data_IF_855136872677
#
_entry.id   IF_855136872677
#
_cell.length_a   1.000
_cell.length_b   1.000
_cell.length_c   1.000
_cell.angle_alpha   90.00
_cell.angle_beta   90.00
_cell.angle_gamma   90.00
#
_symmetry.space_group_name_H-M   'P 1'
#
loop_
_entity.id
_entity.type
_entity.pdbx_description
1 polymer ?
#
# COMPACT_ATOMS: atom_id res chain seq x y z
N UNK A 1 -13.45 -74.17 -24.07
CA UNK A 1 -11.56 -74.07 -23.50
C UNK A 1 -12.24 -72.32 -22.61
N UNK A 2 -11.65 -72.64 -21.16
CA UNK A 2 -12.29 -71.74 -20.48
C UNK A 2 -11.28 -70.60 -20.20
N UNK A 3 -11.19 -69.20 -20.81
CA UNK A 3 -10.03 -68.65 -20.86
C UNK A 3 -9.69 -68.68 -19.44
N UNK A 4 -8.43 -68.55 -19.32
CA UNK A 4 -7.22 -68.34 -17.99
C UNK A 4 -7.65 -66.78 -17.60
N UNK A 5 -8.78 -66.71 -16.50
CA UNK A 5 -8.74 -65.29 -15.71
C UNK A 5 -7.73 -64.73 -15.15
N UNK A 6 -6.13 -65.27 -15.09
CA UNK A 6 -5.50 -64.90 -14.43
C UNK A 6 -4.44 -63.90 -15.37
N UNK A 7 -4.79 -64.43 -16.42
CA UNK A 7 -4.33 -63.54 -17.85
C UNK A 7 -5.27 -62.35 -18.00
N UNK A 8 -6.30 -62.15 -17.94
CA UNK A 8 -7.67 -61.49 -17.97
C UNK A 8 -7.41 -60.09 -16.65
N UNK A 9 -6.65 -60.89 -15.36
CA UNK A 9 -7.24 -59.46 -14.76
C UNK A 9 -5.35 -58.83 -14.54
N UNK A 10 -4.31 -59.63 -15.41
CA UNK A 10 -2.72 -59.18 -15.41
C UNK A 10 -3.17 -57.77 -16.50
N UNK A 11 -3.98 -58.25 -17.44
CA UNK A 11 -4.16 -57.22 -18.76
C UNK A 11 -5.19 -55.51 -18.43
N UNK A 12 -6.19 -56.35 -17.43
CA UNK A 12 -7.26 -55.18 -17.23
C UNK A 12 -6.54 -54.02 -15.80
N UNK A 13 -5.58 -55.02 -15.45
CA UNK A 13 -5.09 -53.89 -14.03
C UNK A 13 -3.39 -53.69 -14.41
N UNK A 14 -2.98 -53.12 -15.31
CA UNK A 14 -2.11 -52.58 -16.14
C UNK A 14 -1.68 -50.98 -15.55
N UNK A 15 -1.65 -50.50 -14.23
CA UNK A 15 -1.82 -49.37 -13.88
C UNK A 15 -0.57 -48.21 -14.36
N UNK A 16 0.42 -49.40 -15.48
CA UNK A 16 1.12 -48.13 -16.28
C UNK A 16 0.40 -47.42 -17.44
N UNK A 17 -0.86 -48.16 -17.86
CA UNK A 17 -1.77 -47.77 -18.75
C UNK A 17 -2.52 -47.05 -18.51
N UNK A 18 -3.17 -47.03 -17.32
CA UNK A 18 -3.93 -46.09 -16.79
C UNK A 18 -3.36 -44.57 -16.53
N UNK A 19 -2.05 -44.59 -16.81
CA UNK A 19 -1.14 -43.25 -16.48
C UNK A 19 -0.77 -42.84 -17.93
N UNK A 20 -0.90 -43.71 -18.72
CA UNK A 20 -0.31 -43.12 -20.04
C UNK A 20 -1.34 -42.22 -21.52
N UNK A 21 -2.85 -41.90 -20.98
CA UNK A 21 -3.66 -42.23 -21.77
C UNK A 21 -4.82 -40.64 -21.13
N UNK A 22 -3.92 -39.56 -21.03
CA UNK A 22 -4.80 -38.28 -20.96
C UNK A 22 -3.18 -37.63 -21.71
N UNK A 23 -3.61 -37.69 -23.27
CA UNK A 23 -2.87 -36.87 -23.85
C UNK A 23 -3.60 -35.16 -23.26
N UNK A 24 -3.05 -35.05 -21.92
CA UNK A 24 -3.44 -33.66 -21.75
C UNK A 24 -3.04 -32.39 -22.75
N UNK A 25 -3.95 -31.99 -23.23
CA UNK A 25 -4.22 -31.25 -24.28
C UNK A 25 -3.25 -30.10 -23.51
N UNK A 26 -1.25 -29.42 -24.59
CA UNK A 26 -0.58 -28.98 -23.96
C UNK A 26 -1.77 -27.39 -23.97
N UNK A 27 -1.18 -26.44 -22.59
CA UNK A 27 -2.00 -25.74 -22.28
C UNK A 27 -1.89 -24.78 -24.09
N UNK A 28 -2.53 -23.97 -24.38
CA UNK A 28 -2.40 -23.34 -25.56
C UNK A 28 -2.00 -22.13 -25.26
N UNK A 29 -1.21 -20.95 -25.99
CA UNK A 29 -0.84 -19.84 -25.97
C UNK A 29 -1.76 -18.91 -25.69
N UNK A 30 -2.26 -17.96 -24.21
CA UNK A 30 -3.35 -17.06 -24.34
C UNK A 30 -3.18 -15.38 -24.43
N UNK A 31 -3.62 -15.04 -25.77
CA UNK A 31 -3.78 -13.73 -25.81
C UNK A 31 -4.30 -12.92 -24.92
N UNK A 32 -3.87 -11.74 -24.04
CA UNK A 32 -5.32 -10.51 -23.74
C UNK A 32 -5.02 -9.64 -23.97
N UNK A 33 -5.54 -8.70 -23.95
CA UNK A 33 -5.08 -6.92 -24.20
C UNK A 33 -5.56 -6.69 -22.67
N UNK A 34 -4.43 -5.83 -22.25
CA UNK A 34 -5.27 -5.03 -20.86
C UNK A 34 -4.58 -3.73 -20.90
N UNK A 35 -5.04 -3.10 -20.04
CA UNK A 35 -4.78 -1.54 -19.79
C UNK A 35 -3.50 -1.10 -18.69
N UNK A 36 -3.72 -2.30 -17.72
CA UNK A 36 -2.55 -2.06 -16.45
C UNK A 36 -1.95 -3.33 -16.23
N UNK A 37 -0.54 -3.51 -15.71
CA UNK A 37 0.40 -2.02 -15.50
C UNK A 37 0.66 -1.07 -16.98
N UNK A 38 0.51 -1.52 -18.19
CA UNK A 38 1.00 -0.61 -19.62
C UNK A 38 0.09 -1.19 -20.63
N UNK A 39 -0.76 -0.16 -21.13
CA UNK A 39 -2.17 -0.34 -21.60
C UNK A 39 -1.02 -1.26 -23.39
N UNK A 40 -1.57 -2.60 -23.84
CA UNK A 40 -1.41 -2.95 -24.78
C UNK A 40 -1.63 -4.64 -24.24
N UNK A 41 -0.89 -5.66 -25.40
CA UNK A 41 -0.96 -7.14 -26.09
C UNK A 41 -0.38 -8.17 -24.86
N UNK A 42 -0.67 -8.70 -23.56
CA UNK A 42 0.01 -9.83 -23.18
C UNK A 42 -0.36 -11.05 -23.54
N UNK A 43 0.91 -12.17 -23.66
CA UNK A 43 0.87 -13.39 -23.25
C UNK A 43 0.67 -14.48 -22.79
N UNK A 44 0.47 -15.42 -22.33
CA UNK A 44 0.33 -16.39 -21.05
C UNK A 44 1.05 -17.53 -22.13
N UNK A 45 2.03 -17.50 -21.35
CA UNK A 45 3.15 -18.59 -21.79
C UNK A 45 3.15 -19.86 -20.66
N UNK A 46 2.68 -20.90 -21.07
CA UNK A 46 2.80 -22.26 -20.04
C UNK A 46 3.70 -22.63 -19.40
N UNK A 47 4.04 -22.29 -18.13
CA UNK A 47 5.01 -22.94 -17.30
C UNK A 47 5.64 -21.27 -17.45
N UNK A 48 5.53 -20.62 -17.82
CA UNK A 48 6.98 -19.11 -17.54
C UNK A 48 5.76 -18.29 -17.30
N UNK A 49 4.45 -18.03 -17.32
CA UNK A 49 3.73 -17.09 -16.80
C UNK A 49 3.47 -15.98 -18.14
N UNK A 50 2.89 -14.81 -17.40
CA UNK A 50 2.42 -13.67 -18.48
C UNK A 50 3.65 -13.12 -19.18
N UNK A 51 3.30 -12.41 -20.54
CA UNK A 51 4.54 -11.44 -20.83
C UNK A 51 3.48 -10.62 -21.80
N UNK A 52 4.37 -9.07 -21.50
CA UNK A 52 4.14 -7.86 -22.83
C UNK A 52 4.59 -8.25 -24.32
N UNK A 53 3.62 -8.65 -24.94
CA UNK A 53 4.37 -8.78 -26.42
C UNK A 53 4.27 -7.47 -27.16
N UNK A 54 3.15 -6.57 -26.72
CA UNK A 54 3.23 -5.45 -27.80
C UNK A 54 2.37 -4.47 -26.84
N UNK A 55 2.85 -3.21 -27.13
CA UNK A 55 2.27 -1.79 -26.68
C UNK A 55 1.65 -1.15 -27.58
N UNK A 56 0.49 -0.58 -26.85
CA UNK A 56 -0.19 0.57 -27.89
C UNK A 56 0.24 1.99 -27.84
N UNK A 57 0.64 2.25 -29.21
CA UNK A 57 1.11 3.33 -29.52
C UNK A 57 0.83 4.61 -28.72
N UNK A 58 -0.51 5.04 -28.66
CA UNK A 58 -1.45 5.97 -28.34
C UNK A 58 -1.08 5.58 -26.58
N UNK A 59 -0.31 4.99 -25.99
CA UNK A 59 0.11 5.04 -24.38
C UNK A 59 1.13 5.95 -24.53
N UNK A 60 1.73 6.24 -25.31
CA UNK A 60 3.18 6.84 -25.49
C UNK A 60 3.61 8.06 -25.42
N UNK A 61 1.92 8.92 -25.95
CA UNK A 61 2.00 10.28 -25.84
C UNK A 61 1.47 11.07 -25.08
N UNK A 62 1.98 11.85 -24.58
CA UNK A 62 1.82 13.18 -23.16
C UNK A 62 0.35 13.11 -22.63
N UNK A 63 -0.54 13.39 -21.88
CA UNK A 63 -1.63 13.37 -21.61
C UNK A 63 -1.93 15.24 -21.98
N UNK A 64 -1.56 15.81 -22.81
CA UNK A 64 -1.45 17.13 -22.51
C UNK A 64 -2.31 17.37 -24.01
N UNK A 65 -3.02 16.86 -25.02
CA UNK A 65 -3.86 16.51 -25.90
C UNK A 65 -4.68 15.56 -25.88
N UNK A 66 -6.07 15.62 -25.04
CA UNK A 66 -7.33 16.44 -26.22
C UNK A 66 -8.38 16.73 -24.86
N UNK A 67 -8.05 18.05 -24.84
CA UNK A 67 -9.67 18.93 -24.24
C UNK A 67 -9.92 19.85 -25.78
N UNK A 68 -10.46 19.16 -26.97
CA UNK A 68 -11.24 19.45 -27.71
C UNK A 68 -12.56 19.18 -27.63
N UNK A 69 -13.41 20.50 -27.37
CA UNK A 69 -14.86 20.47 -27.07
C UNK A 69 -15.31 20.26 -28.45
N UNK A 70 -16.45 19.49 -28.60
CA UNK A 70 -17.38 19.80 -29.42
C UNK A 70 -17.33 18.72 -30.76
N UNK A 71 -16.70 17.60 -30.95
CA UNK A 71 -16.49 16.88 -32.24
C UNK A 71 -17.69 15.80 -32.38
N UNK A 72 -18.25 15.46 -33.64
CA UNK A 72 -19.87 15.01 -34.02
C UNK A 72 -19.68 13.11 -33.68
N UNK A 73 -21.28 12.85 -32.91
CA UNK A 73 -21.31 11.60 -32.70
C UNK A 73 -21.29 10.70 -33.57
N UNK A 74 -20.12 9.68 -33.46
CA UNK A 74 -19.90 8.98 -34.90
C UNK A 74 -20.40 7.32 -33.80
N UNK A 75 -21.08 6.66 -34.44
CA UNK A 75 -21.81 5.48 -33.88
C UNK A 75 -20.52 4.72 -33.45
N UNK A 76 -20.95 3.95 -32.47
CA UNK A 76 -19.76 2.94 -31.51
C UNK A 76 -19.10 2.00 -31.90
N UNK A 77 -19.05 1.37 -33.35
CA UNK A 77 -18.70 0.04 -33.73
C UNK A 77 -17.66 0.14 -34.43
N UNK A 78 -16.75 1.01 -34.93
CA UNK A 78 -15.95 1.34 -36.02
C UNK A 78 -15.06 1.61 -34.40
N UNK A 79 -14.18 0.57 -33.84
CA UNK A 79 -13.29 0.47 -33.01
C UNK A 79 -11.77 0.58 -34.14
N UNK A 80 -11.16 1.43 -34.37
CA UNK A 80 -9.81 1.84 -35.11
C UNK A 80 -9.07 0.70 -35.01
N UNK A 81 -8.45 0.20 -35.85
CA UNK A 81 -6.96 -0.68 -35.56
C UNK A 81 -6.24 0.23 -34.70
N UNK A 82 -6.19 -0.78 -33.15
CA UNK A 82 -5.04 0.27 -32.01
C UNK A 82 -4.02 -0.07 -32.70
N UNK A 83 -2.69 0.92 -33.16
CA UNK A 83 -1.57 0.62 -34.15
C UNK A 83 -0.33 -0.01 -32.28
N UNK A 84 -0.12 -1.18 -32.45
CA UNK A 84 0.30 -1.78 -31.52
C UNK A 84 1.92 -2.12 -32.23
N UNK A 85 3.07 -1.45 -30.95
CA UNK A 85 4.28 -2.00 -31.14
C UNK A 85 4.83 -2.93 -30.47
N UNK A 86 5.55 -3.98 -31.71
CA UNK A 86 5.80 -5.22 -30.81
C UNK A 86 7.33 -4.88 -30.24
N UNK A 87 7.40 -5.64 -28.65
CA UNK A 87 8.00 -5.57 -27.71
C UNK A 87 9.30 -6.63 -27.72
N UNK A 88 10.69 -6.22 -28.67
CA UNK A 88 11.12 -7.47 -28.90
C UNK A 88 13.05 -6.64 -28.15
N UNK A 89 13.27 -7.70 -26.43
CA UNK A 89 12.06 -9.05 -26.18
C UNK A 89 10.60 -8.69 -25.66
N UNK A 90 10.03 -10.06 -25.20
CA UNK A 90 8.87 -9.78 -24.53
C UNK A 90 9.52 -9.70 -22.77
N UNK A 91 8.68 -8.73 -22.30
CA UNK A 91 8.91 -8.49 -21.01
C UNK A 91 7.92 -9.23 -19.58
N UNK A 92 8.61 -9.66 -19.05
CA UNK A 92 7.74 -10.83 -17.73
C UNK A 92 6.83 -9.76 -17.42
N UNK A 93 6.00 -10.72 -16.90
CA UNK A 93 4.72 -9.51 -16.18
C UNK A 93 4.74 -11.00 -14.31
N UNK A 94 5.03 -10.09 -13.41
CA UNK A 94 5.43 -10.27 -12.24
C UNK A 94 4.16 -10.37 -11.19
N UNK A 95 3.05 -10.80 -10.74
CA UNK A 95 1.80 -10.92 -10.00
C UNK A 95 2.84 -10.42 -8.38
N UNK A 96 2.07 -9.15 -7.66
CA UNK A 96 2.96 -8.93 -6.46
C UNK A 96 1.97 -9.52 -5.43
N UNK A 97 2.34 -9.94 -4.62
CA UNK A 97 1.29 -10.89 -3.51
C UNK A 97 1.02 -9.34 -2.32
N UNK A 98 1.70 -8.31 -2.82
CA UNK A 98 1.76 -7.29 -1.71
C UNK A 98 0.44 -6.31 -1.89
N UNK A 99 1.22 -6.12 -3.11
CA UNK A 99 -0.24 -5.02 -4.05
C UNK A 99 -1.60 -5.94 -4.46
N UNK A 100 -1.24 -7.01 -4.42
CA UNK A 100 -2.03 -7.90 -5.55
C UNK A 100 -2.49 -7.60 -6.96
N UNK A 101 -1.63 -7.10 -7.41
CA UNK A 101 -1.52 -6.18 -9.04
C UNK A 101 -0.36 -7.35 -9.59
N UNK A 102 -0.67 -6.90 -11.04
CA UNK A 102 0.27 -7.27 -11.86
C UNK A 102 1.83 -6.24 -11.68
N UNK A 103 3.04 -6.49 -11.81
CA UNK A 103 3.65 -5.77 -12.76
C UNK A 103 4.45 -5.88 -13.82
N UNK A 104 5.46 -4.85 -14.13
CA UNK A 104 6.60 -5.27 -15.31
C UNK A 104 7.58 -5.84 -14.41
N UNK A 105 8.35 -7.28 -15.08
CA UNK A 105 9.37 -7.71 -14.21
C UNK A 105 10.56 -6.81 -13.58
N UNK A 106 10.96 -5.39 -14.73
CA UNK A 106 11.81 -4.25 -13.92
C UNK A 106 11.44 -3.38 -12.95
N UNK A 107 9.95 -3.49 -13.39
CA UNK A 107 9.39 -2.51 -12.35
C UNK A 107 9.11 -3.20 -10.95
N UNK A 108 9.28 -4.31 -11.05
CA UNK A 108 9.09 -5.61 -9.78
C UNK A 108 9.92 -5.30 -9.16
N UNK A 109 11.39 -5.29 -10.11
CA UNK A 109 12.48 -5.32 -9.18
C UNK A 109 13.07 -4.52 -8.65
N UNK A 110 12.88 -3.08 -9.62
CA UNK A 110 13.14 -1.84 -8.79
C UNK A 110 12.31 -1.49 -7.64
N UNK A 111 11.22 -2.12 -6.90
CA UNK A 111 10.43 -1.86 -5.74
C UNK A 111 10.84 -2.99 -4.91
N UNK A 112 11.79 -4.02 -5.17
CA UNK A 112 12.62 -5.04 -4.09
C UNK A 112 13.73 -4.50 -4.10
N UNK A 113 13.81 -4.11 -2.27
CA UNK A 113 15.24 -3.90 -1.83
C UNK A 113 15.58 -4.64 -0.97
N UNK A 114 16.82 -5.22 -0.43
CA UNK A 114 17.31 -5.86 0.90
C UNK A 114 17.75 -4.92 1.56
N UNK A 115 17.61 -5.26 2.36
CA UNK A 115 17.99 -4.12 4.01
C UNK A 115 18.62 -4.87 5.23
N UNK A 116 19.72 -4.36 6.20
CA UNK A 116 19.96 -5.06 7.55
C UNK A 116 18.88 -4.02 8.21
N UNK A 117 18.50 -5.20 9.12
CA UNK A 117 17.17 -4.61 10.32
C UNK A 117 18.00 -5.69 11.41
N UNK A 118 17.95 -4.51 12.61
CA UNK A 118 18.32 -5.13 14.05
C UNK A 118 16.86 -6.05 14.52
N UNK A 119 17.19 -7.16 14.90
CA UNK A 119 16.23 -8.06 15.12
C UNK A 119 15.72 -7.80 16.78
N UNK A 120 15.01 -8.11 17.40
CA UNK A 120 14.86 -8.24 19.10
C UNK A 120 15.94 -8.62 19.88
N UNK A 121 16.75 -9.52 19.55
CA UNK A 121 18.11 -9.89 20.05
C UNK A 121 19.14 -8.86 19.64
N UNK A 122 19.05 -7.59 18.97
CA UNK A 122 20.33 -6.69 18.55
C UNK A 122 21.09 -7.47 17.53
N UNK A 123 20.63 -8.28 17.19
CA UNK A 123 21.49 -9.02 15.56
C UNK A 123 20.81 -8.08 14.65
N UNK A 124 22.05 -7.83 14.15
CA UNK A 124 21.48 -7.80 12.31
C UNK A 124 21.18 -8.44 11.44
N UNK A 125 19.45 -8.66 10.87
CA UNK A 125 19.44 -9.61 10.05
C UNK A 125 19.24 -8.65 8.56
N UNK A 126 19.72 -9.92 7.43
CA UNK A 126 19.07 -8.79 5.92
C UNK A 126 17.62 -10.11 5.85
N UNK A 127 16.99 -8.15 5.46
CA UNK A 127 15.26 -9.03 5.11
C UNK A 127 15.08 -8.58 3.95
N UNK A 128 13.86 -8.77 3.42
CA UNK A 128 13.54 -8.21 2.08
C UNK A 128 12.36 -6.97 2.38
N UNK A 129 12.15 -5.80 1.64
CA UNK A 129 11.36 -5.03 1.59
C UNK A 129 10.86 -4.59 0.07
N UNK A 130 9.57 -4.52 0.31
CA UNK A 130 8.58 -4.41 -1.15
C UNK A 130 8.13 -2.87 -1.32
N UNK A 131 8.18 -1.72 -2.26
CA UNK A 131 8.13 -0.75 -2.50
C UNK A 131 6.42 -0.50 -2.51
N UNK A 132 5.55 0.39 -1.87
CA UNK A 132 4.34 0.64 -2.50
C UNK A 132 4.05 1.51 -2.95
N UNK A 133 2.60 1.88 -3.45
CA UNK A 133 3.08 2.79 -4.42
C UNK A 133 2.70 4.23 -4.75
N UNK A 134 2.97 4.66 -3.04
CA UNK A 134 3.71 6.03 -2.68
C UNK A 134 4.93 6.62 -2.47
N UNK A 135 5.58 5.61 -3.41
CA UNK A 135 7.29 5.74 -3.31
C UNK A 135 7.88 6.33 -2.30
N UNK A 136 7.17 6.59 -1.37
CA UNK A 136 7.89 6.45 0.05
C UNK A 136 8.04 5.22 1.23
N UNK A 137 6.55 4.97 1.26
CA UNK A 137 6.63 3.77 2.35
C UNK A 137 7.14 1.97 1.83
N UNK A 138 7.79 1.38 2.56
CA UNK A 138 8.39 -0.22 2.42
C UNK A 138 7.67 -0.87 2.72
N UNK A 139 7.51 -2.06 2.86
CA UNK A 139 6.86 -2.93 3.95
C UNK A 139 7.46 -4.53 3.67
N UNK A 140 7.87 -5.18 4.78
CA UNK A 140 9.34 -5.85 4.87
C UNK A 140 8.36 -7.31 4.45
N UNK A 141 8.17 -8.37 3.79
CA UNK A 141 7.53 -9.22 2.76
C UNK A 141 8.78 -10.56 2.74
N UNK A 142 9.90 -10.47 2.51
CA UNK A 142 10.59 -11.49 2.70
C UNK A 142 11.52 -11.40 4.01
N UNK A 143 11.61 -12.63 4.67
CA UNK A 143 12.87 -12.80 5.58
C UNK A 143 14.23 -13.24 5.20
N UNK A 144 14.82 -14.04 5.96
CA UNK A 144 16.19 -13.90 6.31
C UNK A 144 16.40 -14.73 5.26
N UNK A 145 15.62 -15.90 5.34
CA UNK A 145 15.71 -16.90 4.17
C UNK A 145 15.14 -16.68 2.56
N UNK A 146 14.17 -15.56 2.87
CA UNK A 146 13.65 -15.29 1.10
C UNK A 146 12.24 -15.72 1.07
N UNK A 147 12.02 -16.45 2.30
CA UNK A 147 10.21 -17.00 1.93
C UNK A 147 9.36 -15.45 2.32
N UNK A 148 8.16 -15.61 1.92
CA UNK A 148 7.36 -14.80 1.17
C UNK A 148 6.39 -15.01 2.87
N UNK A 149 6.83 -13.54 3.68
CA UNK A 149 5.92 -13.72 4.83
C UNK A 149 4.53 -12.61 4.60
N UNK A 150 3.24 -13.74 4.74
CA UNK A 150 1.97 -13.13 4.26
C UNK A 150 1.40 -11.59 5.23
N UNK A 151 1.03 -10.74 5.48
CA UNK A 151 0.88 -9.53 6.17
C UNK A 151 -0.38 -9.98 7.00
N UNK A 152 -0.61 -8.80 7.88
CA UNK A 152 -0.66 -7.83 8.01
C UNK A 152 1.32 -6.96 8.00
N UNK A 153 1.45 -6.20 7.56
CA UNK A 153 2.80 -5.76 6.95
C UNK A 153 2.80 -4.48 7.79
N UNK A 154 4.07 -4.22 8.57
CA UNK A 154 4.35 -3.22 9.09
C UNK A 154 5.14 -2.01 7.85
N UNK A 155 4.90 -0.75 8.21
CA UNK A 155 5.59 -0.08 7.71
C UNK A 155 6.98 0.57 7.79
N UNK A 156 7.59 0.60 6.66
CA UNK A 156 9.25 1.03 6.53
C UNK A 156 9.24 2.28 6.01
N UNK A 157 10.16 2.96 6.02
CA UNK A 157 10.62 4.15 4.77
C UNK A 157 12.44 3.85 5.44
N UNK A 158 13.02 4.57 4.23
CA UNK A 158 14.70 4.58 4.48
C UNK A 158 14.78 6.00 4.92
N UNK A 159 15.59 5.93 6.03
CA UNK A 159 16.16 7.09 7.05
C UNK A 159 16.97 7.52 5.95
N UNK A 160 16.75 9.37 5.61
CA UNK A 160 17.62 9.90 4.68
C UNK A 160 18.99 10.42 5.33
N UNK A 161 19.19 9.70 6.92
CA UNK A 161 20.42 10.50 6.93
C UNK A 161 21.69 9.06 6.84
N UNK A 162 21.02 7.71 7.44
CA UNK A 162 21.39 6.57 7.63
C UNK A 162 21.33 5.84 6.37
N UNK A 163 20.51 5.74 5.59
CA UNK A 163 20.23 4.87 4.20
C UNK A 163 19.59 3.72 4.93
N UNK A 164 19.53 3.45 6.22
CA UNK A 164 18.66 2.20 7.02
C UNK A 164 17.17 2.40 7.03
N UNK A 165 16.68 1.09 7.15
CA UNK A 165 14.89 0.85 7.21
C UNK A 165 15.07 1.31 8.78
N UNK A 166 14.24 2.33 8.92
CA UNK A 166 13.29 2.41 10.42
C UNK A 166 11.97 2.47 10.57
N UNK A 167 11.24 2.43 10.87
CA UNK A 167 9.95 1.81 11.34
C UNK A 167 8.87 3.24 10.77
N UNK A 168 8.34 3.31 9.56
CA UNK A 168 8.00 4.92 9.33
C UNK A 168 7.41 5.52 10.47
N UNK A 169 7.60 6.61 10.95
CA UNK A 169 7.28 7.81 11.80
C UNK A 169 5.97 8.48 11.42
N UNK A 170 4.97 8.41 12.28
CA UNK A 170 3.69 9.74 11.88
C UNK A 170 3.90 10.78 11.03
N UNK A 171 5.33 11.55 11.35
CA UNK A 171 5.66 12.49 9.92
C UNK A 171 6.08 11.88 8.82
N UNK A 172 6.50 11.29 8.33
CA UNK A 172 7.16 10.25 7.56
C UNK A 172 5.93 9.96 6.20
N UNK A 173 4.63 9.94 7.30
CA UNK A 173 3.48 9.24 5.88
C UNK A 173 2.79 10.50 5.24
N UNK A 174 2.73 10.49 3.46
CA UNK A 174 2.20 11.73 2.62
C UNK A 174 1.01 11.36 2.96
N UNK A 175 0.30 11.02 3.64
CA UNK A 175 -0.61 11.06 4.06
C UNK A 175 -1.34 11.56 5.31
N UNK A 176 -0.51 11.67 5.96
CA UNK A 176 -0.57 12.57 7.45
C UNK A 176 -0.25 13.74 7.11
N UNK A 177 -1.66 14.94 7.23
CA UNK A 177 -1.86 15.94 7.93
C UNK A 177 -1.36 16.26 9.13
N UNK A 178 -0.34 17.43 9.47
CA UNK A 178 -0.43 17.91 11.12
C UNK A 178 -1.50 18.20 11.28
N UNK A 179 -2.31 17.75 12.09
CA UNK A 179 -3.78 18.21 12.99
C UNK A 179 -2.86 19.62 12.93
N UNK A 180 -3.59 20.78 12.55
CA UNK A 180 -3.02 22.01 13.21
C UNK A 180 -2.97 21.85 14.66
N UNK A 181 -2.72 21.82 15.52
CA UNK A 181 -2.50 22.00 17.10
C UNK A 181 -3.10 23.09 17.33
N UNK A 182 -4.79 23.54 17.54
CA UNK A 182 -5.20 24.02 17.60
C UNK A 182 -5.72 24.71 19.11
N UNK A 183 -5.10 23.70 20.03
CA UNK A 183 -5.39 23.49 21.36
C UNK A 183 -4.10 24.39 22.06
N UNK A 184 -4.79 25.71 21.93
CA UNK A 184 -4.20 26.10 23.30
C UNK A 184 -2.73 26.07 23.89
N UNK A 185 -1.99 27.37 23.97
CA UNK A 185 -1.44 28.37 25.14
C UNK A 185 -1.44 27.93 26.41
N UNK A 186 -0.52 26.79 27.23
CA UNK A 186 -1.05 27.45 28.47
C UNK A 186 -0.76 25.70 29.07
N UNK A 187 0.51 24.76 28.60
CA UNK A 187 1.42 24.05 29.93
C UNK A 187 2.98 24.08 29.43
N UNK A 188 3.56 24.50 30.01
CA UNK A 188 4.91 24.58 29.84
C UNK A 188 5.75 23.33 30.41
N UNK A 189 4.79 21.92 30.25
CA UNK A 189 5.34 20.67 31.31
C UNK A 189 5.26 19.99 30.82
N UNK A 190 6.04 18.90 30.19
CA UNK A 190 6.65 17.72 30.54
C UNK A 190 6.37 16.81 28.70
N UNK A 191 7.38 16.84 28.14
CA UNK A 191 8.24 16.20 27.29
C UNK A 191 7.49 14.95 26.92
N UNK A 192 6.34 14.60 26.52
CA UNK A 192 6.20 13.33 26.09
C UNK A 192 6.40 13.56 24.59
N UNK A 193 7.95 12.93 23.90
CA UNK A 193 7.90 12.80 22.76
C UNK A 193 7.56 11.22 22.22
N UNK A 194 6.49 11.48 22.25
CA UNK A 194 5.75 9.98 22.00
C UNK A 194 5.95 9.90 20.50
N UNK A 195 7.21 9.41 19.80
CA UNK A 195 7.53 8.85 18.12
C UNK A 195 6.79 8.11 18.21
N UNK A 196 5.37 7.76 18.06
CA UNK A 196 3.94 6.85 17.62
C UNK A 196 4.44 6.51 16.79
N UNK A 197 5.28 5.41 16.13
CA UNK A 197 5.24 4.63 15.39
C UNK A 197 4.40 4.15 14.54
N UNK A 198 3.60 4.56 13.51
CA UNK A 198 2.48 3.90 13.18
C UNK A 198 2.49 2.54 12.63
N UNK A 199 3.52 1.75 12.68
CA UNK A 199 3.59 0.60 12.18
C UNK A 199 2.90 -0.78 13.79
N UNK A 200 2.81 0.31 14.61
CA UNK A 200 2.29 -0.84 15.61
C UNK A 200 0.74 -0.31 16.00
N UNK A 201 0.03 0.62 15.32
CA UNK A 201 -1.24 1.26 14.92
C UNK A 201 -2.07 0.13 13.78
N UNK A 202 -1.90 -1.02 14.39
CA UNK A 202 -2.92 -1.73 13.76
C UNK A 202 -4.37 -1.53 14.44
N UNK A 203 -4.96 -0.88 14.01
CA UNK A 203 -6.55 -0.71 15.12
C UNK A 203 -6.79 -1.66 15.38
N UNK A 204 -6.55 -2.41 16.23
CA UNK A 204 -7.63 -3.23 17.27
C UNK A 204 -9.31 -2.55 17.05
N UNK A 205 -9.67 -2.92 15.87
CA UNK A 205 -10.73 -1.93 16.04
C UNK A 205 -11.92 -2.82 17.42
N UNK A 206 -12.82 -1.81 17.71
CA UNK A 206 -13.64 -1.90 18.98
C UNK A 206 -14.30 -3.63 18.33
N UNK A 207 -13.64 -4.72 18.40
CA UNK A 207 -14.37 -5.93 18.41
C UNK A 207 -13.24 -6.99 18.11
N UNK A 208 -11.92 -6.58 18.02
CA UNK A 208 -10.62 -7.51 18.13
C UNK A 208 -10.65 -7.94 19.60
N UNK A 209 -11.30 -9.25 20.65
CA UNK A 209 -10.71 -10.07 20.86
C UNK A 209 -9.83 -10.84 20.96
N UNK A 210 -8.54 -10.59 21.35
CA UNK A 210 -7.32 -11.68 21.02
C UNK A 210 -7.90 -13.27 21.79
N UNK A 211 -8.95 -13.47 21.20
CA UNK A 211 -9.30 -15.19 21.67
C UNK A 211 -7.77 -15.96 21.18
N UNK A 212 -7.16 -16.76 22.62
CA UNK A 212 -6.19 -17.30 22.54
C UNK A 212 -4.78 -16.88 22.94
N UNK A 213 -4.85 -17.04 24.35
CA UNK A 213 -3.60 -17.01 25.08
C UNK A 213 -3.77 -17.56 26.55
N UNK A 214 -3.62 -18.98 26.31
CA UNK A 214 -3.50 -19.68 28.16
C UNK A 214 -3.25 -18.34 28.87
N UNK A 215 -4.09 -17.72 29.67
CA UNK A 215 -3.65 -17.24 31.04
C UNK A 215 -3.25 -17.96 32.27
N UNK A 216 -2.21 -17.93 32.56
CA UNK A 216 -1.90 -18.70 34.08
C UNK A 216 -2.70 -18.21 35.25
N UNK A 217 -2.83 -19.04 36.26
CA UNK A 217 -3.53 -18.78 37.33
C UNK A 217 -2.77 -17.94 37.87
N UNK A 218 -3.32 -16.50 38.41
CA UNK A 218 -2.86 -15.66 39.51
C UNK A 218 -3.89 -16.39 41.04
N UNK A 219 -3.05 -16.91 41.61
CA UNK A 219 -3.52 -16.98 43.13
C UNK A 219 -3.53 -15.51 43.83
N UNK A 220 -5.22 -15.91 43.70
CA UNK A 220 -5.60 -14.67 45.25
C UNK A 220 -7.04 -15.38 45.46
N UNK A 221 -6.63 -15.97 46.57
CA UNK A 221 -8.11 -16.64 47.85
C UNK A 221 -8.66 -15.50 48.42
N UNK A 222 -10.10 -14.94 48.32
CA UNK A 222 -10.80 -14.85 49.46
C UNK A 222 -12.54 -14.71 49.55
N UNK A 223 -13.65 -15.23 50.04
CA UNK A 223 -14.29 -14.84 50.70
C UNK A 223 -15.76 -15.47 50.00
N UNK A 224 -15.99 -16.28 49.84
CA UNK A 224 -17.09 -16.46 50.97
C UNK A 224 -18.17 -15.86 50.93
N UNK A 225 -19.36 -16.27 50.79
CA UNK A 225 -20.79 -16.71 51.21
C UNK A 225 -22.15 -16.51 50.55
N UNK A 226 -22.41 -17.87 51.06
CA UNK A 226 -24.64 -18.22 50.29
C UNK A 226 -24.78 -19.53 50.50
N UNK A 227 -25.14 -19.61 51.30
CA UNK A 227 -26.06 -21.32 51.17
C UNK A 227 -26.97 -21.30 51.16
N UNK A 228 -28.09 -21.49 49.94
CA UNK A 228 -29.47 -22.27 50.63
C UNK A 228 -29.94 -22.98 48.92
N UNK A 229 -30.34 -24.39 48.98
CA UNK A 229 -30.82 -25.57 47.99
C UNK A 229 -32.29 -25.21 47.89
N UNK A 230 -32.91 -25.67 46.97
CA UNK A 230 -33.73 -26.41 46.47
C UNK A 230 -34.63 -26.51 44.94
N UNK A 231 -34.19 -26.99 43.95
CA UNK A 231 -35.18 -27.98 43.42
C UNK A 231 -36.48 -27.67 42.53
N UNK A 232 -37.10 -28.05 41.65
CA UNK A 232 -36.75 -27.66 40.12
C UNK A 232 -37.75 -27.87 38.92
N UNK A 233 -38.21 -28.36 38.04
CA UNK A 233 -37.77 -27.55 36.71
C UNK A 233 -39.44 -27.29 36.37
N UNK A 234 -39.38 -26.49 34.95
CA UNK A 234 -39.89 -26.43 33.54
C UNK A 234 -40.00 -25.35 33.20
N UNK A 235 -39.81 -25.46 31.70
CA UNK A 235 -40.36 -24.52 30.25
C UNK A 235 -38.81 -23.26 29.81
N UNK A 236 -38.79 -23.19 29.13
CA UNK A 236 -38.01 -22.79 27.67
C UNK A 236 -39.37 -21.69 27.11
N UNK A 237 -38.91 -20.56 27.60
CA UNK A 237 -39.69 -19.55 26.93
C UNK A 237 -38.75 -18.33 27.20
N UNK A 238 -38.07 -17.77 25.92
CA UNK A 238 -37.86 -16.10 25.74
C UNK A 238 -36.47 -16.24 24.67
N UNK A 239 -36.60 -16.16 23.52
CA UNK A 239 -36.02 -14.96 22.74
C UNK A 239 -35.52 -13.81 23.41
N UNK A 240 -33.76 -13.37 23.65
CA UNK A 240 -33.93 -12.01 23.55
C UNK A 240 -33.60 -11.11 22.90
N UNK A 241 -34.41 -10.09 23.02
CA UNK A 241 -35.15 -8.93 21.51
C UNK A 241 -33.81 -8.40 21.52
N UNK A 242 -33.77 -8.09 20.21
CA UNK A 242 -32.86 -7.10 19.68
C UNK A 242 -33.56 -5.45 20.02
N UNK A 243 -31.92 -4.66 20.33
CA UNK A 243 -32.62 -3.43 20.47
C UNK A 243 -32.34 -3.12 18.96
N UNK A 244 -32.92 -2.61 18.52
CA UNK A 244 -33.41 -1.47 17.50
C UNK A 244 -32.82 -0.28 17.66
N UNK A 245 -31.52 0.03 17.17
CA UNK A 245 -30.82 1.36 17.16
C UNK A 245 -31.60 2.56 16.55
N UNK A 246 -32.25 3.28 17.00
CA UNK A 246 -33.00 4.56 16.47
C UNK A 246 -32.12 5.54 15.86
N UNK A 247 -31.93 5.46 14.14
CA UNK A 247 -31.41 6.47 13.52
C UNK A 247 -32.13 7.51 13.17
N UNK A 248 -31.98 8.69 14.70
CA UNK A 248 -32.40 10.13 14.31
C UNK A 248 -31.83 10.77 12.95
N UNK A 249 -33.02 10.87 11.79
CA UNK A 249 -33.06 11.63 10.67
C UNK A 249 -32.08 13.24 11.59
N UNK A 250 -31.31 13.72 10.79
CA UNK A 250 -31.03 14.66 10.96
C UNK A 250 -31.63 15.58 9.86
N UNK A 251 -31.77 16.61 9.87
CA UNK A 251 -31.91 17.62 8.59
C UNK A 251 -31.01 18.26 7.73
N UNK A 252 -31.38 17.72 6.54
CA UNK A 252 -30.53 18.39 5.56
C UNK A 252 -30.50 19.38 5.52
N UNK A 253 -29.10 20.42 5.67
CA UNK A 253 -28.93 21.80 5.60
C UNK A 253 -28.26 22.35 4.76
N UNK A 254 -29.32 23.22 3.88
CA UNK A 254 -29.16 24.04 2.57
C UNK A 254 -28.27 25.42 3.65
N UNK A 255 -26.93 24.96 4.03
CA UNK A 255 -25.86 25.98 3.80
C UNK A 255 -24.26 25.87 2.77
N UNK A 256 -24.72 25.83 1.73
CA UNK A 256 -23.52 25.49 0.92
C UNK A 256 -23.27 26.81 0.64
N UNK A 257 -24.18 27.55 -0.01
CA UNK A 257 -23.91 28.60 -0.52
C UNK A 257 -23.07 29.64 0.31
N UNK A 258 -23.37 29.64 1.22
CA UNK A 258 -22.85 30.85 2.54
C UNK A 258 -21.17 30.64 2.89
N UNK A 259 -20.65 29.38 2.62
CA UNK A 259 -19.19 28.36 2.93
C UNK A 259 -18.35 28.75 1.82
N UNK A 260 -18.98 28.70 0.19
CA UNK A 260 -18.00 29.21 -1.18
C UNK A 260 -17.71 30.32 -1.18
N UNK A 261 -18.81 31.30 -0.81
CA UNK A 261 -18.18 33.22 -0.28
C UNK A 261 -17.47 33.00 0.85
N UNK A 262 -17.82 32.74 1.87
CA UNK A 262 -16.41 32.59 2.96
C UNK A 262 -14.89 31.94 2.90
N UNK A 263 -14.66 30.88 1.83
CA UNK A 263 -13.31 30.71 1.63
C UNK A 263 -13.13 31.51 0.60
N UNK A 264 -13.71 32.13 -0.24
CA UNK A 264 -13.53 32.80 -1.58
C UNK A 264 -13.26 33.93 -0.53
N UNK A 265 -13.23 34.88 0.63
CA UNK A 265 -12.67 35.85 1.29
C UNK A 265 -11.99 35.49 2.07
N UNK A 266 -11.65 34.46 2.53
CA UNK A 266 -10.52 33.90 3.36
C UNK A 266 -9.20 34.01 2.62
N UNK A 267 -9.42 33.38 1.01
CA UNK A 267 -8.30 33.17 0.26
C UNK A 267 -7.72 34.87 -0.31
N UNK A 268 -8.87 35.65 -0.20
CA UNK A 268 -8.56 37.10 -0.77
C UNK A 268 -7.57 37.55 -0.15
N UNK A 269 -8.55 37.55 1.69
CA UNK A 269 -7.26 38.25 3.10
C UNK A 269 -5.77 37.17 2.76
N UNK A 270 -5.61 36.24 2.89
CA UNK A 270 -4.48 35.32 2.44
C UNK A 270 -3.46 36.11 1.72
N UNK A 271 -3.85 36.57 0.23
CA UNK A 271 -2.91 36.67 -0.81
C UNK A 271 -2.65 38.49 -0.21
N UNK A 272 -3.62 39.22 -0.13
CA UNK A 272 -3.24 40.60 0.33
C UNK A 272 -1.92 40.33 1.22
N UNK A 273 -1.97 39.51 2.58
CA UNK A 273 -1.25 39.55 3.53
C UNK A 273 0.18 39.01 3.01
N UNK A 274 -0.16 38.09 2.06
CA UNK A 274 1.08 37.21 1.64
C UNK A 274 2.03 38.86 0.40
N UNK A 275 1.10 39.27 0.23
CA UNK A 275 1.46 41.17 -0.74
C UNK A 275 2.22 41.87 0.23
N UNK A 276 1.84 42.26 1.22
CA UNK A 276 2.39 42.87 2.26
C UNK A 276 3.44 43.15 2.57
N UNK A 277 3.41 41.26 3.36
CA UNK A 277 5.03 40.72 3.74
C UNK A 277 5.94 40.69 2.37
N UNK A 278 5.57 40.96 1.32
CA UNK A 278 6.78 40.49 0.14
C UNK A 278 7.02 42.17 -0.23
N UNK A 279 6.22 43.10 -0.06
CA UNK A 279 6.40 44.87 -0.34
C UNK A 279 7.30 45.42 1.04
N UNK A 280 7.41 45.04 2.39
CA UNK A 280 8.29 45.03 3.38
C UNK A 280 9.42 44.49 3.23
N UNK A 281 9.34 42.64 2.67
CA UNK A 281 10.65 42.23 2.26
C UNK A 281 11.79 43.48 1.29
N UNK A 282 10.80 44.09 0.23
CA UNK A 282 11.80 44.26 -0.78
C UNK A 282 12.59 45.59 -0.37
N UNK A 283 11.78 46.65 0.49
CA UNK A 283 11.74 48.00 1.40
C UNK A 283 13.26 48.10 1.88
N UNK A 284 13.76 46.85 2.62
CA UNK A 284 14.88 46.67 3.52
C UNK A 284 16.54 46.70 2.86
N UNK A 285 16.34 46.58 2.01
CA UNK A 285 17.82 45.96 1.24
C UNK A 285 18.91 46.86 0.03
N UNK A 286 18.29 48.45 0.29
CA UNK A 286 18.73 49.25 -0.59
C UNK A 286 19.98 50.17 -0.18
N UNK A 287 20.58 49.87 1.30
CA UNK A 287 21.11 50.88 1.79
C UNK A 287 22.43 50.48 2.36
N UNK A 288 22.96 48.94 2.08
CA UNK A 288 23.88 48.61 3.19
C UNK A 288 24.99 48.19 1.98
N UNK A 289 25.47 48.38 1.08
CA UNK A 289 26.71 47.76 0.81
C UNK A 289 27.90 48.73 -0.15
N UNK A 290 28.12 49.45 0.90
CA UNK A 290 28.62 50.35 0.88
C UNK A 290 30.04 50.75 0.98
N UNK A 291 30.42 49.24 1.68
CA UNK A 291 31.88 49.57 2.82
C UNK A 291 32.38 48.07 2.74
N UNK A 292 33.12 47.42 2.61
CA UNK A 292 34.03 46.60 2.79
C UNK A 292 35.09 45.68 1.40
N UNK A 293 36.18 46.78 1.11
CA UNK A 293 36.80 46.08 0.25
C UNK A 293 37.96 44.90 1.26
N UNK A 294 37.69 44.22 0.93
CA UNK A 294 39.63 43.14 1.16
C UNK A 294 40.29 42.74 0.10
N UNK A 295 41.88 43.84 -0.02
CA UNK A 295 42.42 43.21 -0.83
C UNK A 295 43.53 41.81 -0.51
N UNK A 296 44.01 41.34 -1.34
CA UNK A 296 45.01 40.20 -1.27
C UNK A 296 45.15 39.43 -0.54
N UNK A 297 45.25 38.20 -0.79
CA UNK A 297 46.18 37.26 -1.01
C UNK A 297 46.74 36.22 -1.83
N UNK A 298 47.50 36.39 -2.61
CA UNK A 298 48.31 35.72 -3.39
C UNK A 298 48.53 34.38 -3.20
N UNK A 299 48.61 33.47 -4.34
CA UNK A 299 49.21 32.59 -3.86
C UNK A 299 49.68 31.11 -3.05
N UNK A 300 49.62 29.68 -3.75
CA UNK A 300 50.81 28.65 -3.71
C UNK A 300 50.40 27.61 -4.84
N UNK A 301 50.86 27.87 -5.66
CA UNK A 301 51.34 26.07 -6.75
C UNK A 301 53.27 26.38 -6.31
N UNK A 302 53.28 25.04 -6.02
CA UNK A 302 53.52 24.01 -6.98
C UNK A 302 53.63 22.80 -6.37
N UNK A 303 53.46 21.22 -7.39
CA UNK A 303 54.36 20.30 -7.36
C UNK A 303 53.49 19.23 -6.15
N UNK A 304 53.86 18.14 -7.28
CA UNK A 304 54.28 17.01 -8.16
C UNK A 304 53.44 16.66 -8.72
#
# INVERSE_FOLDING_TARGET
MTPNLLLATQTLFSPHKWFKNQKVERPKRKTEHWDVPVPGVYEYIPGRGWYLVATDKNATNDPQAVSGEGGPVVPADTQAPTETIKMTPPVPVKYSKVVKRYFLAPDYELRKKYGRITNSQGKGIQVGFFRLDDATSWVQCWDEEGEFIPGPYKLWCIDARTGNFRHMLKGDDPAYVPSRANSISGEETSRRGSQDSRSTQFRSGPGSTPRDGRSLPSTRANSVKGLAPSNPPSHPASTPGSQSNSRRNSPKRTTDIQLNEAKARLVAMAREQAAAVAAAKSGGTADDNGRRGRPGADGIVPTR
#
